data_IF_108110005205
#
_entry.id   IF_108110005205
#
_cell.length_a   1.000
_cell.length_b   1.000
_cell.length_c   1.000
_cell.angle_alpha   90.00
_cell.angle_beta   90.00
_cell.angle_gamma   90.00
#
_symmetry.space_group_name_H-M   'P 1'
#
loop_
_entity.id
_entity.type
_entity.pdbx_description
1 polymer ?
#
# COMPACT_ATOMS: atom_id res chain seq x y z
N UNK A 1 28.70 44.73 6.61
CA UNK A 1 27.92 45.44 6.03
C UNK A 1 26.99 45.85 4.50
N UNK A 2 27.75 44.44 3.68
CA UNK A 2 27.43 44.13 2.06
C UNK A 2 26.47 43.57 1.62
N UNK A 3 25.65 42.37 2.61
CA UNK A 3 24.79 41.56 2.47
C UNK A 3 23.71 41.35 2.54
N UNK A 4 23.32 42.92 3.04
CA UNK A 4 21.83 43.48 3.28
C UNK A 4 21.07 44.13 2.19
N UNK A 5 22.51 44.60 1.62
CA UNK A 5 22.10 45.69 0.00
C UNK A 5 21.80 44.73 -0.93
N UNK A 6 22.51 43.40 -1.31
CA UNK A 6 22.02 42.50 -2.18
C UNK A 6 20.42 41.62 -1.89
N UNK A 7 20.29 41.58 -0.73
CA UNK A 7 18.84 41.34 -0.56
C UNK A 7 17.62 42.12 -0.77
N UNK A 8 17.77 43.15 -0.54
CA UNK A 8 16.67 44.28 -0.84
C UNK A 8 16.87 44.66 -2.66
N UNK A 9 17.51 44.37 -3.48
CA UNK A 9 18.25 44.70 -5.03
C UNK A 9 17.32 42.95 -5.64
N UNK A 10 17.23 42.43 -5.64
CA UNK A 10 16.16 41.00 -5.43
C UNK A 10 15.33 41.18 -5.28
N UNK A 11 14.84 41.32 -4.33
CA UNK A 11 13.15 41.30 -4.14
C UNK A 11 12.36 42.69 -4.46
N UNK A 12 13.28 44.02 -5.22
CA UNK A 12 12.52 44.70 -5.92
C UNK A 12 12.52 44.88 -7.46
N UNK A 13 13.41 43.82 -7.89
CA UNK A 13 13.77 42.99 -9.18
C UNK A 13 12.06 41.89 -9.72
N UNK A 14 11.73 41.11 -8.41
CA UNK A 14 10.81 40.20 -8.35
C UNK A 14 9.57 40.74 -8.45
N UNK A 15 8.99 41.97 -7.57
CA UNK A 15 7.95 42.60 -7.73
C UNK A 15 7.69 43.37 -9.30
N UNK A 16 8.82 43.52 -9.83
CA UNK A 16 8.61 44.52 -10.97
C UNK A 16 8.26 43.58 -12.17
N UNK A 17 9.10 41.96 -12.12
CA UNK A 17 8.40 41.16 -13.14
C UNK A 17 7.33 40.41 -12.66
N UNK A 18 6.57 40.43 -11.39
CA UNK A 18 5.32 40.19 -11.39
C UNK A 18 4.44 41.15 -11.61
N UNK A 19 4.44 42.35 -11.72
CA UNK A 19 3.50 43.31 -12.08
C UNK A 19 3.70 43.51 -13.87
N UNK A 20 4.40 42.59 -14.34
CA UNK A 20 4.80 43.05 -15.99
C UNK A 20 3.37 41.79 -16.58
N UNK A 21 3.68 40.54 -15.98
CA UNK A 21 2.43 39.92 -16.25
C UNK A 21 1.57 39.99 -16.31
N UNK A 22 0.70 40.75 -15.21
CA UNK A 22 -0.79 40.65 -15.04
C UNK A 22 -1.52 41.75 -16.61
N UNK A 23 -0.62 42.65 -17.10
CA UNK A 23 -0.52 43.26 -18.14
C UNK A 23 -0.82 43.05 -19.49
N UNK A 24 -0.79 41.42 -19.62
CA UNK A 24 -0.82 41.05 -21.56
C UNK A 24 -1.04 39.79 -21.94
N UNK A 25 -2.23 40.06 -21.59
CA UNK A 25 -3.51 38.97 -21.86
C UNK A 25 -4.77 39.23 -21.95
N UNK A 26 -4.33 40.95 -22.64
CA UNK A 26 -5.71 40.89 -23.10
C UNK A 26 -5.64 41.70 -24.39
N UNK A 27 -5.82 40.42 -25.37
CA UNK A 27 -6.47 40.77 -27.19
C UNK A 27 -5.66 39.66 -27.48
N UNK A 28 -6.66 38.26 -27.80
CA UNK A 28 -6.77 37.72 -29.13
C UNK A 28 -7.59 36.53 -29.12
N UNK A 29 -8.66 36.48 -29.90
CA UNK A 29 -9.06 35.04 -30.40
C UNK A 29 -10.69 34.70 -30.03
N UNK A 30 -11.69 35.31 -30.59
CA UNK A 30 -13.43 35.35 -30.75
C UNK A 30 -12.91 34.06 -31.72
N UNK A 31 -13.21 32.64 -31.15
CA UNK A 31 -13.67 31.58 -32.07
C UNK A 31 -14.48 31.04 -31.08
N UNK A 32 -16.37 30.78 -31.78
CA UNK A 32 -17.16 29.95 -31.39
C UNK A 32 -16.74 28.84 -31.54
N UNK A 33 -16.32 28.21 -30.64
CA UNK A 33 -16.43 26.62 -30.64
C UNK A 33 -18.21 26.24 -30.38
N UNK A 34 -19.18 25.58 -31.07
CA UNK A 34 -20.14 24.94 -31.11
C UNK A 34 -20.15 23.65 -30.85
N UNK A 35 -20.42 23.28 -29.64
CA UNK A 35 -20.60 22.14 -29.41
C UNK A 35 -21.90 21.84 -28.99
N UNK A 36 -22.46 20.97 -30.34
CA UNK A 36 -24.04 20.41 -30.28
C UNK A 36 -24.14 19.52 -28.90
N UNK A 37 -24.31 19.28 -28.10
CA UNK A 37 -24.12 18.26 -26.49
C UNK A 37 -25.74 17.44 -27.04
N UNK A 38 -26.26 16.44 -27.38
CA UNK A 38 -27.32 15.73 -27.63
C UNK A 38 -27.13 15.36 -25.93
N UNK A 39 -27.99 16.03 -24.95
CA UNK A 39 -28.70 15.24 -23.76
C UNK A 39 -29.52 13.74 -23.96
N UNK A 40 -28.83 12.97 -24.16
CA UNK A 40 -29.65 11.50 -23.74
C UNK A 40 -29.96 11.80 -22.24
N UNK A 41 -31.12 11.27 -22.16
CA UNK A 41 -31.75 11.73 -20.88
C UNK A 41 -31.93 10.28 -19.93
N UNK A 42 -30.81 10.18 -19.36
CA UNK A 42 -31.14 8.69 -18.64
C UNK A 42 -31.87 9.18 -17.41
N UNK A 43 -32.80 8.47 -17.10
CA UNK A 43 -33.79 8.91 -16.11
C UNK A 43 -32.85 8.33 -14.16
N UNK A 44 -31.80 9.51 -14.09
CA UNK A 44 -31.32 8.61 -12.52
C UNK A 44 -31.93 8.95 -11.31
N UNK A 45 -31.88 8.05 -10.56
CA UNK A 45 -32.36 7.46 -9.12
C UNK A 45 -31.64 8.32 -8.03
N UNK A 46 -32.35 9.54 -7.77
CA UNK A 46 -31.95 10.56 -6.74
C UNK A 46 -31.91 9.94 -5.29
N UNK A 47 -31.15 10.02 -4.36
CA UNK A 47 -30.49 9.28 -3.48
C UNK A 47 -30.64 10.56 -2.60
N UNK A 48 -31.32 10.88 -1.39
CA UNK A 48 -30.52 11.53 -0.25
C UNK A 48 -30.12 11.07 0.72
N UNK A 49 -28.90 11.78 0.94
CA UNK A 49 -27.54 11.76 1.91
C UNK A 49 -27.89 13.09 2.78
N UNK A 50 -27.06 12.46 3.86
CA UNK A 50 -27.13 13.59 5.14
C UNK A 50 -25.78 13.97 4.95
N UNK A 51 -25.40 15.10 5.13
CA UNK A 51 -23.89 16.15 5.03
C UNK A 51 -23.46 15.94 5.87
N UNK A 52 -22.10 16.19 5.95
CA UNK A 52 -21.30 16.23 7.41
C UNK A 52 -22.02 17.72 8.21
N UNK A 53 -22.67 18.58 7.85
CA UNK A 53 -23.39 19.88 8.22
C UNK A 53 -24.86 19.55 8.32
N UNK A 54 -25.05 18.15 8.51
CA UNK A 54 -26.52 17.65 8.64
C UNK A 54 -27.44 17.85 7.71
N UNK A 55 -27.30 18.72 6.73
CA UNK A 55 -28.22 18.76 5.77
C UNK A 55 -28.41 17.48 4.85
N UNK A 56 -29.91 17.43 4.67
CA UNK A 56 -29.94 16.57 3.68
C UNK A 56 -30.05 16.59 1.80
N UNK A 57 -28.92 16.47 1.43
CA UNK A 57 -28.87 16.22 0.22
C UNK A 57 -29.39 15.28 -0.96
N UNK A 58 -29.45 15.80 -1.94
CA UNK A 58 -30.16 15.06 -2.83
C UNK A 58 -28.95 14.70 -4.19
N UNK A 59 -28.18 13.35 -4.22
CA UNK A 59 -27.59 13.32 -5.52
C UNK A 59 -27.70 11.83 -6.16
N UNK A 60 -27.42 12.78 -7.53
CA UNK A 60 -27.76 11.07 -8.48
C UNK A 60 -26.89 9.96 -7.91
N UNK A 61 -27.99 9.00 -8.18
CA UNK A 61 -26.95 7.33 -7.77
C UNK A 61 -25.17 7.11 -8.90
N UNK A 62 -25.46 7.88 -10.04
CA UNK A 62 -24.14 8.22 -10.75
C UNK A 62 -23.08 8.82 -10.36
N UNK A 63 -23.19 9.78 -9.23
CA UNK A 63 -21.96 10.08 -8.29
C UNK A 63 -21.68 9.10 -7.23
N UNK A 64 -22.18 8.42 -6.91
CA UNK A 64 -22.07 7.89 -5.28
C UNK A 64 -20.96 6.94 -6.00
N UNK A 65 -19.90 7.33 -5.48
CA UNK A 65 -18.33 6.32 -5.62
C UNK A 65 -18.55 4.98 -4.76
N UNK A 66 -19.08 3.93 -5.14
CA UNK A 66 -18.91 2.70 -4.03
C UNK A 66 -17.57 2.30 -4.04
N UNK A 67 -17.00 3.21 -3.50
CA UNK A 67 -15.26 2.54 -2.60
C UNK A 67 -16.14 1.58 -1.85
N UNK A 68 -15.59 0.15 -2.42
CA UNK A 68 -15.64 -0.81 -1.35
C UNK A 68 -14.77 -0.38 -0.18
N UNK A 69 -15.52 0.46 0.82
CA UNK A 69 -14.51 1.07 2.22
C UNK A 69 -14.28 -0.94 2.91
N UNK A 70 -13.06 -1.01 2.49
CA UNK A 70 -12.88 -2.41 3.23
C UNK A 70 -12.44 -2.12 4.80
N UNK A 71 -14.01 -2.85 5.49
CA UNK A 71 -14.58 -2.31 6.55
C UNK A 71 -13.15 -1.69 7.77
N UNK A 72 -13.18 -0.45 8.08
CA UNK A 72 -12.09 0.15 8.31
C UNK A 72 -12.00 -0.47 9.78
N UNK A 73 -11.40 -1.42 9.94
CA UNK A 73 -11.71 -2.17 10.96
C UNK A 73 -10.17 -1.45 12.31
N UNK A 74 -10.37 -1.76 13.49
CA UNK A 74 -9.66 -1.00 14.26
C UNK A 74 -8.36 -1.59 14.14
N UNK A 75 -6.62 -0.91 14.19
CA UNK A 75 -5.73 -1.34 14.66
C UNK A 75 -5.68 -2.08 15.15
N UNK A 76 -6.34 -2.05 16.45
CA UNK A 76 -6.36 -3.51 17.50
C UNK A 76 -6.82 -4.61 17.09
N UNK A 77 -8.06 -4.63 16.74
CA UNK A 77 -8.74 -5.81 15.48
C UNK A 77 -8.06 -6.46 14.79
N UNK A 78 -7.56 -5.60 13.78
CA UNK A 78 -5.96 -6.17 13.07
C UNK A 78 -5.15 -7.13 13.51
N UNK A 79 -4.70 -6.58 14.60
CA UNK A 79 -3.51 -6.78 15.66
C UNK A 79 -3.96 -7.78 16.20
N UNK A 80 -5.72 -8.63 16.84
CA UNK A 80 -5.68 -9.58 17.29
C UNK A 80 -6.19 -10.76 16.37
N UNK A 81 -6.53 -10.37 15.07
CA UNK A 81 -6.96 -11.35 14.09
C UNK A 81 -8.44 -12.01 14.04
N UNK A 82 -8.68 -12.79 13.03
CA UNK A 82 -10.28 -13.64 12.90
C UNK A 82 -9.66 -14.92 13.94
N UNK A 83 -10.96 -14.67 14.82
CA UNK A 83 -11.49 -15.65 16.05
C UNK A 83 -11.76 -17.29 15.48
N UNK A 84 -11.32 -17.88 15.99
CA UNK A 84 -11.41 -19.71 15.82
C UNK A 84 -10.64 -20.28 14.62
N UNK A 85 -9.64 -19.23 13.91
CA UNK A 85 -9.35 -19.59 12.69
C UNK A 85 -7.69 -19.61 12.89
N UNK A 86 -7.17 -20.68 12.23
CA UNK A 86 -5.75 -20.78 11.96
C UNK A 86 -5.13 -20.78 10.22
N UNK A 87 -4.37 -19.90 9.52
CA UNK A 87 -4.17 -19.97 8.34
C UNK A 87 -2.52 -20.72 8.02
N UNK A 88 -2.76 -21.62 6.99
CA UNK A 88 -1.33 -22.34 6.60
C UNK A 88 -1.24 -22.31 5.02
N UNK A 89 -0.14 -21.83 4.97
CA UNK A 89 0.10 -22.13 3.50
C UNK A 89 1.11 -23.65 2.95
N UNK A 90 0.38 -24.33 2.53
CA UNK A 90 0.83 -25.17 1.86
C UNK A 90 1.56 -25.21 0.34
N UNK A 91 2.69 -25.55 -0.11
CA UNK A 91 3.04 -25.29 -1.53
C UNK A 91 3.81 -26.47 -1.93
N UNK A 92 3.10 -27.38 -2.96
CA UNK A 92 3.50 -28.22 -3.61
C UNK A 92 4.61 -28.12 -4.48
N UNK A 93 6.16 -28.39 -4.20
CA UNK A 93 7.10 -28.28 -4.89
C UNK A 93 7.51 -29.18 -5.89
N UNK A 94 6.66 -30.31 -6.26
CA UNK A 94 6.98 -31.02 -7.33
C UNK A 94 6.13 -30.56 -8.41
N UNK A 95 5.21 -29.47 -8.17
CA UNK A 95 4.55 -28.87 -9.23
C UNK A 95 5.39 -27.50 -9.99
N UNK A 96 6.17 -27.12 -8.52
CA UNK A 96 7.05 -25.69 -8.60
C UNK A 96 8.03 -25.80 -9.75
N UNK A 97 7.88 -25.05 -11.30
CA UNK A 97 8.49 -25.14 -12.65
C UNK A 97 9.36 -23.69 -12.35
N UNK A 98 9.80 -22.95 -11.57
CA UNK A 98 10.05 -21.76 -11.51
C UNK A 98 9.56 -20.42 -12.42
N UNK A 99 7.97 -20.54 -12.62
CA UNK A 99 7.34 -19.22 -13.54
C UNK A 99 7.41 -18.29 -13.55
N UNK A 100 7.75 -18.35 -11.78
CA UNK A 100 8.15 -16.34 -11.34
C UNK A 100 6.32 -15.62 -11.17
N UNK A 101 5.46 -16.33 -11.95
CA UNK A 101 3.82 -15.87 -11.65
C UNK A 101 3.87 -15.44 -10.04
N UNK A 102 3.97 -16.18 -9.17
CA UNK A 102 3.96 -16.41 -7.74
C UNK A 102 4.47 -14.65 -7.24
N UNK A 103 5.58 -14.98 -7.86
CA UNK A 103 6.72 -13.20 -7.57
C UNK A 103 5.61 -12.09 -8.07
N UNK A 104 6.01 -12.11 -9.16
CA UNK A 104 4.92 -11.01 -10.08
C UNK A 104 3.42 -10.63 -9.23
N UNK A 105 2.87 -11.74 -9.25
CA UNK A 105 1.36 -11.37 -8.00
C UNK A 105 1.45 -10.78 -7.14
N UNK A 106 2.48 -11.45 -6.42
CA UNK A 106 2.90 -10.64 -5.14
C UNK A 106 3.49 -9.32 -4.96
N UNK A 107 4.12 -9.13 -5.85
CA UNK A 107 5.14 -7.85 -6.53
C UNK A 107 3.78 -6.57 -6.78
N UNK A 108 3.06 -6.76 -7.83
CA UNK A 108 2.18 -6.60 -8.13
C UNK A 108 0.49 -6.04 -6.91
N UNK A 109 0.50 -6.86 -6.29
CA UNK A 109 -0.54 -7.12 -5.37
C UNK A 109 -0.24 -6.13 -4.30
N UNK A 110 1.36 -6.41 -4.07
CA UNK A 110 1.80 -5.82 -2.90
C UNK A 110 2.35 -4.11 -3.27
N UNK A 111 2.11 -3.76 -4.56
CA UNK A 111 2.81 -2.40 -4.93
C UNK A 111 4.44 -2.19 -4.73
N UNK A 112 5.20 -3.36 -5.07
CA UNK A 112 6.28 -3.96 -4.91
C UNK A 112 7.39 -3.70 -6.01
N UNK A 113 8.19 -2.99 -5.68
CA UNK A 113 9.22 -2.62 -6.88
C UNK A 113 10.02 -3.93 -7.37
N UNK A 114 9.95 -4.23 -8.90
CA UNK A 114 10.61 -5.55 -9.56
C UNK A 114 11.97 -6.29 -8.79
N UNK A 115 12.71 -5.11 -8.40
CA UNK A 115 14.13 -5.99 -7.75
C UNK A 115 13.49 -6.35 -6.05
N UNK A 116 12.25 -5.95 -5.21
CA UNK A 116 12.15 -6.35 -4.78
C UNK A 116 11.08 -7.85 -4.70
N UNK A 117 11.65 -8.60 -3.84
CA UNK A 117 11.23 -9.73 -3.54
C UNK A 117 10.92 -10.55 -2.30
N UNK A 118 9.24 -10.44 -1.49
CA UNK A 118 9.25 -10.95 -0.66
C UNK A 118 8.91 -12.48 -0.52
N UNK A 119 8.37 -12.97 -2.14
CA UNK A 119 8.61 -14.47 -2.10
C UNK A 119 9.92 -14.61 -3.39
N UNK A 120 11.17 -15.51 -3.50
CA UNK A 120 11.73 -15.70 -4.13
C UNK A 120 12.12 -17.10 -4.13
N UNK A 121 12.01 -17.32 -5.88
CA UNK A 121 12.40 -19.20 -5.80
C UNK A 121 14.05 -19.65 -6.02
N UNK A 122 14.31 -20.49 -5.24
CA UNK A 122 15.62 -20.95 -5.24
C UNK A 122 15.72 -22.27 -5.62
N UNK A 123 16.54 -22.51 -6.45
CA UNK A 123 16.95 -23.96 -6.57
C UNK A 123 17.73 -24.58 -5.93
N UNK A 124 17.25 -25.26 -5.27
CA UNK A 124 17.76 -25.93 -4.30
C UNK A 124 18.23 -27.74 -4.94
N UNK A 125 19.13 -28.30 -4.15
CA UNK A 125 19.47 -29.93 -4.31
C UNK A 125 20.05 -30.45 -2.49
N UNK A 126 19.18 -31.47 -1.98
CA UNK A 126 19.86 -31.75 -0.63
C UNK A 126 20.96 -32.73 -0.46
N UNK A 127 21.54 -33.24 -2.03
CA UNK A 127 22.77 -34.09 -1.58
C UNK A 127 22.78 -33.93 -3.69
N UNK A 128 24.18 -34.63 -3.52
CA UNK A 128 24.57 -34.62 -4.74
C UNK A 128 23.99 -35.70 -5.76
N UNK A 129 23.06 -37.00 -5.31
CA UNK A 129 22.61 -37.66 -6.18
C UNK A 129 21.26 -37.25 -6.32
N UNK A 130 20.69 -36.09 -4.98
CA UNK A 130 19.29 -35.96 -5.20
C UNK A 130 19.00 -35.30 -6.80
N UNK A 131 17.34 -35.17 -7.05
CA UNK A 131 17.01 -34.46 -8.02
C UNK A 131 17.03 -32.98 -7.50
N UNK A 132 17.50 -32.23 -8.36
CA UNK A 132 17.42 -30.01 -7.86
C UNK A 132 15.61 -30.18 -8.16
N UNK A 133 15.15 -29.09 -7.19
CA UNK A 133 13.92 -28.76 -7.01
C UNK A 133 13.67 -27.13 -6.94
N UNK A 134 12.65 -26.40 -7.51
CA UNK A 134 12.60 -25.26 -7.06
C UNK A 134 12.13 -25.33 -5.90
N UNK A 135 12.52 -24.29 -5.14
CA UNK A 135 11.85 -24.25 -3.57
C UNK A 135 11.55 -22.55 -3.59
N UNK A 136 10.12 -22.12 -3.43
CA UNK A 136 9.52 -20.80 -2.60
C UNK A 136 10.14 -20.52 -1.42
N UNK A 137 10.83 -19.77 -1.05
CA UNK A 137 11.28 -19.05 -0.28
C UNK A 137 10.10 -17.71 0.36
N UNK A 138 9.40 -17.83 1.37
CA UNK A 138 8.84 -16.78 1.82
C UNK A 138 9.07 -16.51 3.42
N UNK A 139 8.15 -15.35 4.09
CA UNK A 139 7.76 -15.74 5.67
C UNK A 139 6.66 -16.71 5.48
N UNK A 140 7.51 -18.00 6.76
CA UNK A 140 6.40 -19.21 7.05
C UNK A 140 5.47 -18.51 7.77
N UNK A 141 5.38 -17.76 8.34
CA UNK A 141 4.72 -17.16 9.36
C UNK A 141 4.07 -18.37 11.04
N UNK A 142 5.98 -18.08 11.44
CA UNK A 142 6.44 -19.36 12.18
C UNK A 142 5.42 -19.09 13.03
N UNK A 143 5.50 -20.14 14.34
CA UNK A 143 4.43 -20.50 15.43
C UNK A 143 5.44 -19.98 16.71
N UNK A 144 6.77 -19.72 16.65
CA UNK A 144 7.45 -19.17 17.38
C UNK A 144 8.29 -18.18 16.84
N UNK A 145 7.62 -17.18 16.51
CA UNK A 145 8.32 -16.00 15.68
C UNK A 145 10.02 -15.48 16.73
N UNK A 146 10.65 -15.88 15.94
CA UNK A 146 11.97 -15.33 16.72
C UNK A 146 12.21 -13.82 16.40
N UNK A 147 11.67 -13.22 15.08
CA UNK A 147 11.89 -11.97 14.82
C UNK A 147 10.62 -10.67 15.35
N UNK A 148 9.20 -11.39 16.22
CA UNK A 148 8.89 -10.70 17.22
C UNK A 148 9.30 -10.65 18.44
N UNK A 149 10.07 -11.72 18.98
CA UNK A 149 10.49 -11.48 20.43
C UNK A 149 11.49 -10.43 20.57
N UNK A 150 12.36 -10.17 19.34
CA UNK A 150 13.18 -8.73 19.63
C UNK A 150 13.05 -7.46 19.25
N UNK A 151 11.79 -7.42 18.72
CA UNK A 151 11.36 -6.07 17.99
C UNK A 151 11.61 -5.07 19.20
N UNK A 152 11.49 -3.86 19.53
CA UNK A 152 11.52 -3.39 21.19
C UNK A 152 10.55 -2.59 20.86
N UNK A 153 9.98 -2.32 19.55
CA UNK A 153 8.80 -1.67 19.58
C UNK A 153 7.35 -2.04 19.41
N UNK A 154 7.63 -3.44 19.51
CA UNK A 154 6.42 -3.93 19.18
C UNK A 154 5.71 -4.15 17.96
N UNK A 155 6.76 -3.44 16.70
CA UNK A 155 6.11 -3.22 15.58
C UNK A 155 5.59 -5.10 14.71
N UNK A 156 6.45 -6.09 15.03
CA UNK A 156 6.00 -7.33 14.85
C UNK A 156 5.40 -7.88 15.61
N UNK A 157 4.07 -8.49 15.52
CA UNK A 157 3.10 -9.32 16.11
C UNK A 157 2.82 -10.45 15.55
N UNK A 158 2.78 -11.24 16.25
CA UNK A 158 1.53 -12.64 15.83
C UNK A 158 0.50 -12.09 16.50
N UNK A 159 -0.82 -12.43 15.61
CA UNK A 159 -2.27 -13.26 15.77
C UNK A 159 -2.78 -13.92 15.97
N UNK A 160 -3.93 -13.80 16.67
CA UNK A 160 -4.13 -15.24 17.09
C UNK A 160 -3.97 -16.31 16.17
N UNK A 161 -4.53 -15.83 14.70
CA UNK A 161 -4.97 -17.06 13.57
C UNK A 161 -3.62 -17.22 12.66
N UNK A 162 -2.77 -16.96 13.72
CA UNK A 162 -1.58 -17.53 13.30
C UNK A 162 -0.17 -16.93 12.66
N UNK A 163 -0.94 -16.24 11.96
CA UNK A 163 -0.39 -14.64 10.92
C UNK A 163 1.11 -13.85 11.72
N UNK A 164 2.06 -13.98 11.61
CA UNK A 164 2.76 -12.97 11.70
C UNK A 164 2.83 -11.45 11.31
N UNK A 165 2.63 -10.29 11.11
CA UNK A 165 2.90 -9.28 10.67
C UNK A 165 3.43 -8.15 11.02
N UNK A 166 3.54 -7.03 10.15
CA UNK A 166 4.08 -5.85 10.95
C UNK A 166 3.43 -4.70 10.54
N UNK A 167 3.52 -4.03 11.82
CA UNK A 167 2.93 -2.87 11.40
C UNK A 167 3.84 -1.67 11.67
N UNK A 168 3.33 -0.85 10.04
CA UNK A 168 4.57 -0.37 9.25
C UNK A 168 4.66 0.90 10.45
N UNK A 169 3.92 1.79 10.40
CA UNK A 169 3.66 2.99 11.62
C UNK A 169 4.71 2.53 12.92
N UNK A 170 4.50 1.87 13.56
CA UNK A 170 5.36 1.64 14.46
C UNK A 170 6.42 1.06 14.31
N UNK A 171 7.21 0.18 13.27
CA UNK A 171 8.38 0.21 12.81
C UNK A 171 9.49 1.08 13.11
N UNK A 172 10.38 1.31 13.30
CA UNK A 172 11.63 2.26 13.61
C UNK A 172 12.71 2.09 13.05
N UNK A 173 12.89 0.69 12.40
CA UNK A 173 13.76 0.70 11.25
C UNK A 173 15.11 -0.09 11.73
N UNK A 174 15.07 -0.87 12.66
CA UNK A 174 16.28 -1.38 13.92
C UNK A 174 16.50 -2.35 13.36
N UNK A 175 16.44 -3.05 12.30
CA UNK A 175 16.36 -4.42 11.60
C UNK A 175 16.83 -5.48 12.24
N UNK A 176 16.57 -5.48 13.62
CA UNK A 176 16.83 -6.88 14.60
C UNK A 176 16.05 -7.67 14.12
N UNK A 177 14.88 -7.64 14.01
CA UNK A 177 13.68 -8.28 13.08
C UNK A 177 14.44 -9.28 11.85
N UNK A 178 14.98 -8.93 11.34
CA UNK A 178 15.91 -9.52 9.95
C UNK A 178 16.82 -10.13 10.47
N UNK A 179 17.34 -9.44 10.98
CA UNK A 179 18.72 -10.55 11.85
C UNK A 179 18.21 -11.98 12.41
N UNK A 180 17.36 -11.64 12.92
CA UNK A 180 16.56 -12.40 13.99
C UNK A 180 15.84 -13.68 13.03
N UNK A 181 15.19 -13.24 11.85
CA UNK A 181 14.58 -14.10 11.21
C UNK A 181 15.67 -15.33 10.32
N UNK A 182 15.19 -16.89 10.66
CA UNK A 182 16.39 -17.78 9.82
C UNK A 182 16.53 -18.43 8.90
N UNK A 183 15.02 -17.33 7.85
CA UNK A 183 14.99 -17.80 6.81
C UNK A 183 15.60 -16.37 5.92
N UNK A 184 15.89 -15.43 6.66
CA UNK A 184 16.10 -14.16 6.08
C UNK A 184 14.80 -13.94 4.73
N UNK A 185 14.12 -13.46 4.88
CA UNK A 185 12.85 -13.39 4.24
C UNK A 185 12.05 -11.69 4.61
N UNK A 186 12.96 -11.32 4.92
CA UNK A 186 12.21 -9.29 6.03
C UNK A 186 13.43 -8.88 4.38
N UNK A 187 12.67 -8.17 4.17
CA UNK A 187 13.25 -6.75 3.26
C UNK A 187 13.23 -5.65 4.12
N UNK A 188 14.16 -4.53 3.91
CA UNK A 188 14.51 -2.96 4.33
C UNK A 188 13.84 -2.37 3.18
N UNK A 189 13.43 -1.05 3.50
CA UNK A 189 12.90 -0.13 2.54
C UNK A 189 13.88 1.30 2.93
N UNK A 190 14.68 0.82 1.56
CA UNK A 190 15.72 2.30 1.67
C UNK A 190 14.88 3.26 1.05
N UNK A 191 14.30 3.27 0.14
CA UNK A 191 13.60 4.23 -1.14
C UNK A 191 11.79 4.35 -0.72
N UNK A 192 11.25 5.77 -1.35
CA UNK A 192 10.39 5.92 -1.27
C UNK A 192 9.76 5.31 -1.79
N UNK A 193 8.45 4.43 -1.47
CA UNK A 193 7.84 3.71 -2.72
C UNK A 193 6.37 4.99 -3.19
N UNK A 194 6.82 3.96 -4.80
CA UNK A 194 5.09 4.92 -5.62
C UNK A 194 4.03 4.44 -4.65
N UNK A 195 3.25 5.93 -4.23
CA UNK A 195 2.20 5.33 -4.28
C UNK A 195 1.01 6.08 -4.69
N UNK A 196 0.24 4.97 -5.63
CA UNK A 196 -0.80 5.08 -6.35
C UNK A 196 -1.58 6.18 -5.45
N UNK A 197 -2.43 6.85 -6.63
CA UNK A 197 -3.07 7.98 -6.42
C UNK A 197 -4.78 7.51 -5.86
N UNK A 198 -4.57 6.69 -5.88
CA UNK A 198 -6.45 5.82 -5.76
C UNK A 198 -6.14 5.21 -3.99
N UNK A 199 -5.05 4.88 -3.67
CA UNK A 199 -4.71 4.30 -2.29
C UNK A 199 -3.77 5.60 -0.83
N UNK A 200 -3.57 6.51 -1.84
CA UNK A 200 -2.62 7.61 -1.20
C UNK A 200 -3.85 8.36 0.15
N UNK A 201 -4.60 8.20 0.38
CA UNK A 201 -5.42 8.89 1.55
C UNK A 201 -5.87 7.67 2.24
N UNK A 202 -5.57 6.59 2.30
CA UNK A 202 -6.47 5.57 3.07
C UNK A 202 -5.68 4.86 4.06
N UNK A 203 -6.03 5.04 5.17
CA UNK A 203 -5.38 4.96 6.65
C UNK A 203 -4.30 3.83 6.51
N UNK A 204 -3.74 3.87 6.87
CA UNK A 204 -2.38 2.89 7.32
C UNK A 204 -3.22 1.97 8.56
N UNK A 205 -3.23 0.54 7.74
CA UNK A 205 -3.52 -0.60 8.85
C UNK A 205 -2.59 -1.78 8.81
N UNK A 206 -1.97 -2.89 10.02
CA UNK A 206 -1.77 -3.74 9.36
C UNK A 206 -2.05 -4.80 8.67
N UNK A 207 -3.08 -4.44 8.09
CA UNK A 207 -3.89 -5.97 7.03
C UNK A 207 -4.56 -5.12 6.07
N UNK A 208 -4.09 -3.32 5.67
CA UNK A 208 -4.25 -2.73 4.51
C UNK A 208 -2.99 -3.02 3.71
N UNK A 209 -3.01 -3.23 2.51
CA UNK A 209 -2.15 -3.66 1.77
C UNK A 209 -1.53 -2.21 1.17
N UNK A 210 -0.70 -1.44 1.80
CA UNK A 210 -0.32 0.31 1.09
C UNK A 210 1.28 -0.33 1.15
N UNK A 211 1.83 -0.10 0.62
CA UNK A 211 3.29 -0.10 0.22
C UNK A 211 3.78 0.84 1.57
N UNK A 212 5.27 0.44 1.90
CA UNK A 212 6.10 0.58 3.16
C UNK A 212 6.26 1.87 3.20
N UNK A 213 6.66 2.66 4.30
CA UNK A 213 7.36 4.00 4.50
C UNK A 213 8.43 3.90 4.49
N UNK A 214 9.30 4.15 3.72
CA UNK A 214 11.23 4.33 4.15
C UNK A 214 11.61 4.50 5.47
N UNK A 215 12.54 3.68 5.36
CA UNK A 215 13.19 3.48 6.75
C UNK A 215 12.61 2.46 7.70
N UNK A 216 11.68 1.37 7.29
CA UNK A 216 10.74 0.30 7.67
C UNK A 216 11.03 -0.91 7.13
N UNK A 217 10.76 -2.01 7.50
CA UNK A 217 11.07 -3.40 7.31
C UNK A 217 9.75 -4.46 7.08
N UNK A 218 9.70 -4.95 5.69
CA UNK A 218 8.38 -5.75 5.24
C UNK A 218 9.02 -7.12 5.35
N UNK A 219 7.86 -7.88 4.47
CA UNK A 219 7.78 -9.45 4.56
C UNK A 219 6.53 -9.94 3.78
N UNK A 220 6.74 -10.82 3.14
CA UNK A 220 5.29 -11.67 3.05
C UNK A 220 4.84 -11.66 4.14
N UNK A 221 3.14 -11.11 4.13
CA UNK A 221 2.25 -11.11 5.24
C UNK A 221 0.98 -11.96 5.03
N UNK A 222 1.17 -12.54 4.06
CA UNK A 222 -0.02 -14.15 3.69
C UNK A 222 -1.74 -13.13 2.68
N UNK A 223 -1.09 -11.41 2.62
CA UNK A 223 -2.47 -11.00 1.72
C UNK A 223 -3.81 -10.92 3.23
N UNK A 224 -3.79 -10.04 4.25
CA UNK A 224 -4.83 -9.90 5.02
C UNK A 224 -5.79 -9.16 4.58
N UNK A 225 -5.48 -8.24 4.03
CA UNK A 225 -6.39 -7.80 3.01
C UNK A 225 -7.87 -8.57 2.23
N UNK A 226 -6.82 -9.74 1.92
CA UNK A 226 -7.94 -10.98 0.77
C UNK A 226 -8.20 -11.66 1.71
N UNK A 227 -7.42 -11.82 2.99
CA UNK A 227 -7.88 -12.93 4.21
C UNK A 227 -9.66 -12.56 4.71
N UNK A 228 -9.71 -11.65 5.11
CA UNK A 228 -10.45 -10.25 5.90
C UNK A 228 -12.04 -10.30 4.84
N UNK A 229 -11.63 -9.57 3.53
CA UNK A 229 -12.82 -9.56 2.72
C UNK A 229 -13.00 -10.90 2.43
N UNK A 230 -12.79 -11.95 2.27
CA UNK A 230 -13.15 -13.47 1.96
C UNK A 230 -14.29 -13.85 3.40
N UNK A 231 -13.30 -13.89 4.32
CA UNK A 231 -14.41 -14.12 5.24
C UNK A 231 -15.52 -12.99 5.65
N UNK A 232 -15.80 -11.76 5.38
CA UNK A 232 -16.89 -10.79 5.50
C UNK A 232 -17.97 -11.41 4.54
N UNK A 233 -17.63 -11.71 3.27
CA UNK A 233 -18.62 -12.67 2.14
C UNK A 233 -18.92 -13.56 2.71
N UNK A 234 -18.30 -14.60 3.50
CA UNK A 234 -18.87 -16.27 3.86
C UNK A 234 -19.27 -15.93 5.13
N UNK A 235 -19.95 -14.82 5.94
CA UNK A 235 -20.28 -14.58 7.25
C UNK A 235 -21.30 -13.96 7.26
#
# INVERSE_FOLDING_TARGET
MQQNEINDNKRREFLKTAALVTAGVAACGSLACSCSSKNNTQVSKKVQLLSPDGEIVEIDSAYLNHQEHMSIISKLEARQGIAGKKFVMVVDLALCKNARKCITACQKHHYRPEDVEWLSVKLMKDSDKGAPYWFPKQCFHCDNPPCVKVCPVDATFKRQDGLVLIDNERCIGCKFCMAACPYSTRVFNWDEPEMPADIRDLANNPETNLPARVGTVEKCDFCPDRIRKVYYLLA
#
